data_IF_179594312968
#
_entry.id   IF_179594312968
#
_cell.length_a   1.000
_cell.length_b   1.000
_cell.length_c   1.000
_cell.angle_alpha   90.00
_cell.angle_beta   90.00
_cell.angle_gamma   90.00
#
_symmetry.space_group_name_H-M   'P 1'
#
loop_
_entity.id
_entity.type
_entity.pdbx_description
1 polymer ?
#
# COMPACT_ATOMS: atom_id res chain seq x y z
N UNK A 1 -28.95 -2.25 16.76
CA UNK A 1 -29.12 -1.80 16.23
C UNK A 1 -28.03 0.11 15.83
N UNK A 2 -27.14 0.00 17.22
CA UNK A 2 -26.27 0.68 17.23
C UNK A 2 -24.95 0.87 16.51
N UNK A 3 -24.47 -0.83 16.72
CA UNK A 3 -23.13 -1.66 16.38
C UNK A 3 -23.57 -1.51 14.53
N UNK A 4 -24.43 -2.19 13.91
CA UNK A 4 -24.61 -2.04 12.42
C UNK A 4 -24.49 -0.50 11.74
N UNK A 5 -24.83 0.47 12.92
CA UNK A 5 -24.83 1.62 12.15
C UNK A 5 -23.08 2.49 12.28
N UNK A 6 -22.56 1.68 13.03
CA UNK A 6 -21.11 2.09 13.55
C UNK A 6 -20.10 1.34 12.35
N UNK A 7 -20.62 0.50 11.95
CA UNK A 7 -19.89 -0.46 10.86
C UNK A 7 -20.23 -0.21 9.91
N UNK A 8 -21.59 0.35 9.63
CA UNK A 8 -21.80 1.01 8.22
C UNK A 8 -21.02 2.16 7.93
N UNK A 9 -20.90 3.25 8.88
CA UNK A 9 -19.73 4.28 9.19
C UNK A 9 -18.54 4.26 9.19
N UNK A 10 -18.14 3.35 9.46
CA UNK A 10 -16.48 2.84 9.38
C UNK A 10 -16.31 2.27 7.74
N UNK A 11 -17.30 1.89 6.86
CA UNK A 11 -17.23 1.49 5.79
C UNK A 11 -17.12 2.50 4.51
N UNK A 12 -18.17 2.98 5.49
CA UNK A 12 -17.94 4.63 4.25
C UNK A 12 -16.93 5.18 4.48
N UNK A 13 -16.70 5.70 5.78
CA UNK A 13 -15.31 6.00 5.94
C UNK A 13 -14.05 5.53 5.40
N UNK A 14 -14.32 4.47 5.50
CA UNK A 14 -12.81 3.87 4.62
C UNK A 14 -12.77 4.26 3.34
N UNK A 15 -14.21 4.03 2.29
CA UNK A 15 -14.44 3.80 1.36
C UNK A 15 -14.18 5.46 0.78
N UNK A 16 -14.37 6.63 1.74
CA UNK A 16 -14.39 8.05 1.39
C UNK A 16 -12.93 8.47 1.67
N UNK A 17 -12.22 7.45 2.29
CA UNK A 17 -10.50 7.71 2.74
C UNK A 17 -9.70 7.57 1.34
N UNK A 18 -10.50 6.60 0.69
CA UNK A 18 -9.44 5.76 -0.63
C UNK A 18 -9.88 6.44 -1.44
N UNK A 19 -10.88 7.20 -1.96
CA UNK A 19 -11.60 8.30 -2.70
C UNK A 19 -10.84 9.60 -2.64
N UNK A 20 -10.65 9.75 -1.65
CA UNK A 20 -9.65 11.06 -1.43
C UNK A 20 -8.07 11.22 -1.24
N UNK A 21 -7.82 9.74 -1.30
CA UNK A 21 -6.30 9.65 -1.26
C UNK A 21 -5.64 10.13 -2.74
N UNK A 22 -5.57 11.13 -3.23
CA UNK A 22 -5.40 12.01 -4.23
C UNK A 22 -3.64 11.57 -4.55
N UNK A 23 -3.05 10.92 -5.71
CA UNK A 23 -1.85 11.10 -5.67
C UNK A 23 -1.25 12.61 -5.65
N UNK A 24 0.04 12.40 -4.51
CA UNK A 24 0.60 13.75 -4.15
C UNK A 24 1.39 13.82 -5.04
N UNK A 25 1.16 14.84 -6.34
CA UNK A 25 1.80 15.63 -7.37
C UNK A 25 3.11 15.79 -6.84
N UNK A 26 4.11 15.07 -6.67
CA UNK A 26 5.81 15.87 -6.63
C UNK A 26 6.27 15.74 -7.74
N UNK A 27 6.59 17.07 -8.33
CA UNK A 27 7.06 17.40 -10.03
C UNK A 27 6.75 18.58 -10.31
N UNK A 28 6.89 19.56 -9.30
CA UNK A 28 7.19 21.26 -10.15
C UNK A 28 8.35 21.21 -10.12
N UNK A 29 9.35 21.52 -11.60
CA UNK A 29 10.67 22.19 -11.48
C UNK A 29 11.27 21.49 -13.24
N UNK A 30 11.41 22.36 -14.08
CA UNK A 30 11.92 22.48 -15.40
C UNK A 30 12.04 21.49 -16.21
N UNK A 31 11.15 21.84 -17.46
CA UNK A 31 11.04 20.63 -18.11
C UNK A 31 12.56 20.47 -18.86
N UNK A 32 12.94 19.07 -18.68
CA UNK A 32 14.15 18.39 -20.18
C UNK A 32 12.90 17.71 -21.21
N UNK A 33 13.59 17.62 -22.24
CA UNK A 33 12.69 16.97 -23.60
C UNK A 33 12.46 15.42 -23.31
N UNK A 34 12.82 14.92 -22.46
CA UNK A 34 13.03 13.63 -22.03
C UNK A 34 11.92 13.35 -21.19
N UNK A 35 11.61 14.24 -20.31
CA UNK A 35 9.96 14.71 -19.14
C UNK A 35 8.46 14.53 -20.02
N UNK A 36 8.60 15.00 -21.03
CA UNK A 36 7.29 14.27 -22.10
C UNK A 36 7.23 13.40 -22.51
N UNK A 37 8.17 12.33 -22.93
CA UNK A 37 7.94 11.35 -23.42
C UNK A 37 7.70 10.17 -21.98
N UNK A 38 8.45 10.46 -21.21
CA UNK A 38 8.14 9.88 -19.76
C UNK A 38 7.02 9.72 -18.78
N UNK A 39 6.57 11.32 -19.02
CA UNK A 39 5.13 11.40 -18.33
C UNK A 39 3.78 10.75 -19.74
N UNK A 40 4.22 10.46 -20.54
CA UNK A 40 3.29 9.96 -21.87
C UNK A 40 3.05 8.79 -21.52
N UNK A 41 4.09 8.23 -20.70
CA UNK A 41 4.18 6.54 -20.74
C UNK A 41 3.68 6.39 -19.10
N UNK A 42 3.96 7.36 -18.31
CA UNK A 42 3.31 7.44 -17.26
C UNK A 42 2.03 7.23 -17.08
N UNK A 43 1.16 8.21 -18.04
CA UNK A 43 0.26 8.62 -18.39
C UNK A 43 -0.65 7.32 -19.00
N UNK A 44 0.10 6.48 -19.39
CA UNK A 44 -0.29 5.90 -20.62
C UNK A 44 -0.78 4.05 -19.32
N UNK A 45 0.16 4.28 -18.51
CA UNK A 45 0.10 3.13 -17.54
C UNK A 45 -0.84 3.17 -16.16
N UNK A 46 -0.93 4.83 -15.76
CA UNK A 46 -1.98 5.17 -14.99
C UNK A 46 -3.42 5.81 -15.72
N UNK A 47 -3.16 5.88 -16.88
CA UNK A 47 -4.62 6.77 -17.91
C UNK A 47 -5.43 5.26 -17.64
N UNK A 48 -6.71 6.57 -18.74
CA UNK A 48 -8.13 4.87 -18.84
C UNK A 48 -7.73 4.28 -19.80
N UNK A 49 -6.82 3.98 -20.64
CA UNK A 49 -6.52 3.08 -21.22
C UNK A 49 -6.44 1.56 -20.59
N UNK A 50 -5.21 1.85 -19.43
CA UNK A 50 -4.37 0.78 -18.56
C UNK A 50 -5.79 0.39 -17.84
N UNK A 51 -6.86 1.23 -17.42
CA UNK A 51 -8.47 1.29 -16.69
C UNK A 51 -9.33 -0.17 -17.65
N UNK A 52 -9.35 0.07 -18.76
CA UNK A 52 -9.71 -0.58 -20.16
C UNK A 52 -9.55 -2.28 -20.12
N UNK A 53 -8.19 -2.01 -19.94
CA UNK A 53 -7.07 -3.37 -20.17
C UNK A 53 -7.67 -4.22 -19.17
N UNK A 54 -7.32 -3.49 -17.89
CA UNK A 54 -7.31 -4.03 -16.66
C UNK A 54 -8.83 -4.37 -16.64
N UNK A 55 -10.02 -4.06 -16.83
CA UNK A 55 -11.51 -4.09 -17.08
C UNK A 55 -11.86 -5.39 -17.89
N UNK A 56 -11.24 -5.31 -18.71
CA UNK A 56 -10.94 -6.70 -19.95
C UNK A 56 -10.65 -7.92 -19.36
N UNK A 57 -9.32 -7.26 -18.24
CA UNK A 57 -8.40 -8.89 -18.24
C UNK A 57 -9.57 -9.66 -16.52
N UNK A 58 -9.82 -8.73 -16.18
CA UNK A 58 -10.94 -8.86 -15.34
C UNK A 58 -12.41 -9.99 -15.34
N UNK A 59 -13.13 -9.11 -16.70
CA UNK A 59 -14.23 -9.80 -17.32
C UNK A 59 -13.40 -11.04 -18.28
N UNK A 60 -12.84 -11.02 -18.75
CA UNK A 60 -12.08 -12.57 -19.24
C UNK A 60 -11.60 -13.61 -17.91
N UNK A 61 -10.78 -13.58 -17.00
CA UNK A 61 -10.62 -14.27 -15.55
C UNK A 61 -12.22 -14.75 -15.10
N UNK A 62 -12.87 -13.85 -14.88
CA UNK A 62 -14.19 -14.00 -14.87
C UNK A 62 -15.41 -14.59 -15.68
N UNK A 63 -15.16 -14.55 -17.01
CA UNK A 63 -15.45 -15.12 -17.47
C UNK A 63 -15.26 -17.00 -17.78
N UNK A 64 -13.49 -16.94 -17.58
CA UNK A 64 -13.10 -18.22 -17.51
C UNK A 64 -13.46 -19.14 -16.65
N UNK A 65 -13.67 -18.11 -15.42
CA UNK A 65 -14.13 -18.84 -14.06
C UNK A 65 -15.72 -19.56 -14.42
N UNK A 66 -16.85 -18.90 -14.95
CA UNK A 66 -17.70 -18.90 -14.98
C UNK A 66 -18.25 -20.29 -16.03
N UNK A 67 -17.66 -19.88 -17.11
CA UNK A 67 -18.09 -21.31 -18.26
C UNK A 67 -17.06 -22.24 -18.31
N UNK A 68 -16.40 -22.26 -16.77
CA UNK A 68 -15.93 -24.02 -16.77
C UNK A 68 -14.39 -24.11 -17.47
N UNK A 69 -13.41 -23.04 -17.68
CA UNK A 69 -11.78 -23.53 -18.28
C UNK A 69 -11.51 -23.95 -16.74
N UNK A 70 -10.84 -25.43 -16.53
CA UNK A 70 -10.10 -26.04 -15.38
C UNK A 70 -10.21 -25.72 -14.03
N UNK A 71 -11.76 -25.42 -13.62
CA UNK A 71 -11.67 -24.46 -12.37
C UNK A 71 -11.06 -24.59 -11.02
N UNK A 72 -10.71 -25.92 -11.28
CA UNK A 72 -10.13 -26.38 -10.19
C UNK A 72 -8.33 -25.92 -10.03
N UNK A 73 -8.01 -26.21 -11.20
CA UNK A 73 -6.41 -25.27 -11.56
C UNK A 73 -6.67 -23.65 -11.34
N UNK A 74 -7.84 -22.94 -11.54
CA UNK A 74 -7.64 -21.42 -11.22
C UNK A 74 -7.57 -21.08 -9.84
N UNK A 75 -8.73 -22.63 -9.61
CA UNK A 75 -8.96 -22.26 -7.80
C UNK A 75 -7.25 -22.69 -7.12
N UNK A 76 -6.95 -23.62 -7.18
CA UNK A 76 -5.65 -23.90 -6.61
C UNK A 76 -4.79 -22.59 -6.88
N UNK A 77 -4.35 -22.14 -8.03
CA UNK A 77 -3.36 -21.08 -8.87
C UNK A 77 -3.60 -19.73 -7.56
N UNK A 78 -5.16 -19.19 -7.50
CA UNK A 78 -5.82 -18.19 -6.21
C UNK A 78 -5.13 -18.41 -5.66
N UNK A 79 -5.67 -20.15 -4.83
CA UNK A 79 -5.19 -20.57 -3.39
C UNK A 79 -3.65 -20.31 -2.92
N UNK A 80 -2.58 -20.41 -4.10
CA UNK A 80 -1.52 -20.39 -3.66
C UNK A 80 -0.81 -18.36 -3.34
N UNK A 81 -1.94 -17.46 -4.39
CA UNK A 81 -1.07 -16.08 -4.81
C UNK A 81 -1.84 -15.47 -3.12
N UNK A 82 -3.39 -16.44 -2.53
CA UNK A 82 -3.57 -15.13 -1.44
C UNK A 82 -2.71 -16.38 -0.64
N UNK A 83 -2.44 -17.30 -0.40
CA UNK A 83 -1.46 -17.84 1.01
C UNK A 83 -0.20 -17.42 0.99
N UNK A 84 0.81 -17.09 -0.17
CA UNK A 84 1.89 -16.13 0.00
C UNK A 84 1.69 -14.59 0.19
N UNK A 85 0.68 -13.89 -0.19
CA UNK A 85 0.01 -12.60 -0.23
C UNK A 85 0.53 -12.48 1.41
N UNK A 86 -0.59 -13.26 1.91
CA UNK A 86 -1.34 -13.41 3.44
C UNK A 86 0.20 -13.43 4.40
N UNK A 87 1.12 -15.04 4.12
CA UNK A 87 2.14 -15.05 4.83
C UNK A 87 3.18 -13.10 4.61
N UNK A 88 3.56 -13.15 3.35
CA UNK A 88 4.01 -11.53 3.40
C UNK A 88 3.42 -10.22 4.44
N UNK A 89 2.08 -10.72 4.43
CA UNK A 89 1.41 -9.74 5.43
C UNK A 89 1.27 -9.76 6.68
N UNK A 90 1.29 -11.34 7.06
CA UNK A 90 1.53 -12.01 8.25
C UNK A 90 2.87 -11.48 8.57
N UNK A 91 4.12 -11.43 7.95
CA UNK A 91 5.68 -11.86 8.04
C UNK A 91 5.74 -10.28 8.77
N UNK A 92 5.32 -9.04 8.04
CA UNK A 92 5.61 -7.70 8.12
C UNK A 92 4.82 -7.46 9.75
N UNK A 93 3.71 -8.02 10.42
CA UNK A 93 3.03 -7.66 11.51
C UNK A 93 4.16 -8.45 12.77
N UNK A 94 4.52 -9.93 12.06
CA UNK A 94 5.54 -10.83 13.39
C UNK A 94 7.26 -9.96 13.54
N UNK A 95 7.59 -9.42 12.12
CA UNK A 95 8.88 -8.59 12.58
C UNK A 95 8.72 -7.07 13.18
N UNK A 96 7.27 -6.55 13.07
CA UNK A 96 7.09 -5.46 13.95
C UNK A 96 6.91 -5.46 15.71
N UNK A 97 7.28 -6.68 16.11
CA UNK A 97 6.82 -7.17 17.55
C UNK A 97 8.05 -7.64 17.48
N UNK A 98 9.24 -7.47 17.38
CA UNK A 98 10.57 -7.58 17.48
C UNK A 98 11.46 -6.64 17.14
N UNK A 99 11.13 -5.67 16.05
CA UNK A 99 11.83 -4.58 15.67
C UNK A 99 11.59 -3.63 16.85
N UNK A 100 10.44 -3.52 17.50
CA UNK A 100 10.03 -2.17 18.52
C UNK A 100 10.28 -2.30 19.90
N UNK A 101 11.49 -3.81 20.02
CA UNK A 101 11.79 -4.05 21.51
C UNK A 101 13.12 -3.72 21.41
N UNK A 102 13.70 -3.49 20.09
CA UNK A 102 15.38 -3.44 19.93
C UNK A 102 15.80 -2.13 20.14
N UNK A 103 16.09 -2.09 21.48
CA UNK A 103 17.03 -0.96 22.32
C UNK A 103 16.42 0.63 21.74
N UNK A 104 16.16 1.36 22.58
CA UNK A 104 16.02 2.75 23.23
C UNK A 104 17.93 3.62 23.73
N UNK A 105 18.28 3.54 22.53
CA UNK A 105 19.54 4.30 22.70
C UNK A 105 19.51 5.53 23.41
N UNK A 106 19.01 5.61 24.90
CA UNK A 106 19.67 6.99 25.48
C UNK A 106 20.98 7.42 25.72
N UNK A 107 20.63 8.29 24.74
CA UNK A 107 21.77 9.57 24.41
C UNK A 107 22.10 9.78 26.19
N UNK A 108 23.61 9.00 26.31
CA UNK A 108 23.44 9.69 27.73
C UNK A 108 24.75 11.02 27.24
N UNK A 109 23.55 11.96 27.70
CA UNK A 109 24.17 13.57 27.98
C UNK A 109 24.98 14.00 29.15
N UNK A 110 26.25 13.57 28.17
CA UNK A 110 27.28 13.63 29.78
C UNK A 110 27.42 14.92 30.09
N UNK A 111 26.73 15.31 30.94
CA UNK A 111 26.75 16.85 31.79
C UNK A 111 28.14 16.58 32.11
N UNK A 112 29.14 17.08 31.65
CA UNK A 112 30.40 17.92 31.95
C UNK A 112 29.94 19.03 32.78
N UNK A 113 29.99 18.67 34.10
CA UNK A 113 29.47 19.64 35.44
C UNK A 113 31.05 19.58 35.73
N UNK A 114 31.91 20.64 34.80
CA UNK A 114 33.47 21.27 35.45
C UNK A 114 33.03 22.43 35.90
N UNK A 115 33.23 22.81 37.41
CA UNK A 115 33.50 24.08 37.49
C UNK A 115 32.88 25.22 37.95
N UNK A 116 32.56 25.58 39.20
CA UNK A 116 33.72 26.46 40.58
C UNK A 116 32.82 26.27 41.55
N UNK A 117 33.89 26.47 42.69
CA UNK A 117 33.52 26.79 43.92
C UNK A 117 33.52 28.50 44.01
N UNK A 118 32.16 29.08 44.21
CA UNK A 118 32.66 30.40 44.35
C UNK A 118 32.95 30.68 45.87
N UNK A 119 33.88 31.50 46.14
CA UNK A 119 33.95 31.77 47.56
C UNK A 119 33.75 33.16 47.57
#
# INVERSE_FOLDING_TARGET
MSLERRLGLGLVACAALVIAAQPALAGGGGGLPWEGPLQQIQQSITGPVAGFIALAAVAVAGGMLIFGGELNDFARRLMYVVLVAGILLGATQIVGLFGASGASIGTVEASEQEELPHG
#
